data_IF_857724876714
#
_entry.id   IF_857724876714
#
_cell.length_a   1.000
_cell.length_b   1.000
_cell.length_c   1.000
_cell.angle_alpha   90.00
_cell.angle_beta   90.00
_cell.angle_gamma   90.00
#
_symmetry.space_group_name_H-M   'P 1'
#
loop_
_entity.id
_entity.type
_entity.pdbx_description
1 polymer ?
#
# COMPACT_ATOMS: atom_id res chain seq x y z
N UNK A 1 0.63 -29.09 -46.98
CA UNK A 1 0.84 -27.73 -47.10
C UNK A 1 2.01 -27.38 -45.55
N UNK A 2 3.18 -27.31 -45.79
CA UNK A 2 3.63 -26.85 -44.83
C UNK A 2 3.43 -25.42 -44.19
N UNK A 3 3.44 -25.82 -42.39
CA UNK A 3 2.89 -24.49 -42.08
C UNK A 3 4.24 -23.80 -41.60
N UNK A 4 4.55 -22.73 -41.73
CA UNK A 4 5.90 -22.09 -41.76
C UNK A 4 5.53 -21.62 -40.28
N UNK A 5 6.46 -22.01 -39.46
CA UNK A 5 6.57 -21.04 -38.05
C UNK A 5 6.91 -20.08 -38.35
N UNK A 6 6.64 -18.78 -38.15
CA UNK A 6 7.48 -17.68 -38.14
C UNK A 6 8.42 -17.21 -36.91
N UNK A 7 9.26 -17.33 -36.30
CA UNK A 7 10.65 -17.43 -35.26
C UNK A 7 10.16 -15.42 -35.42
N UNK A 8 9.58 -15.13 -34.38
CA UNK A 8 9.46 -14.19 -33.73
C UNK A 8 10.77 -13.74 -32.86
N UNK A 9 11.58 -12.74 -33.54
CA UNK A 9 12.84 -11.92 -33.70
C UNK A 9 12.45 -10.75 -32.46
N UNK A 10 12.97 -12.05 -30.89
CA UNK A 10 13.49 -11.06 -29.75
C UNK A 10 14.30 -10.39 -29.38
N UNK A 11 14.66 -9.33 -30.43
CA UNK A 11 16.16 -8.31 -30.72
C UNK A 11 14.99 -7.07 -30.80
N UNK A 12 14.81 -6.00 -30.00
CA UNK A 12 15.60 -4.66 -29.35
C UNK A 12 15.33 -4.11 -27.79
N UNK A 13 15.13 -5.04 -26.55
CA UNK A 13 14.50 -4.80 -25.43
C UNK A 13 16.60 -4.37 -24.75
N UNK A 14 17.57 -4.72 -25.41
CA UNK A 14 18.40 -4.79 -24.55
C UNK A 14 18.90 -2.87 -25.14
N UNK A 15 19.20 -2.50 -26.40
CA UNK A 15 19.53 -1.28 -27.03
C UNK A 15 18.83 0.21 -26.35
N UNK A 16 17.85 -0.44 -25.47
CA UNK A 16 16.93 1.19 -24.83
C UNK A 16 17.53 0.90 -23.60
N UNK A 17 18.41 0.04 -22.61
CA UNK A 17 19.13 0.46 -21.97
C UNK A 17 20.54 1.57 -21.82
N UNK A 18 20.86 1.66 -22.86
CA UNK A 18 22.36 2.21 -23.61
C UNK A 18 21.78 3.76 -23.83
N UNK A 19 20.97 4.31 -24.20
CA UNK A 19 20.68 5.34 -23.93
C UNK A 19 20.09 6.63 -23.14
N UNK A 20 19.93 6.00 -21.97
CA UNK A 20 19.79 7.12 -20.58
C UNK A 20 20.84 7.44 -19.97
N UNK A 21 22.45 7.30 -20.31
CA UNK A 21 23.25 7.50 -19.78
C UNK A 21 24.21 9.33 -20.10
N UNK A 22 23.24 9.69 -20.98
CA UNK A 22 23.85 10.92 -21.13
C UNK A 22 23.16 11.87 -20.76
N UNK A 23 23.18 12.39 -19.58
CA UNK A 23 22.09 13.66 -18.94
C UNK A 23 22.67 13.89 -17.65
N UNK A 24 23.55 14.34 -16.92
CA UNK A 24 24.37 14.30 -15.56
C UNK A 24 24.31 15.66 -15.52
N UNK A 25 23.18 16.17 -15.65
CA UNK A 25 22.63 17.72 -15.62
C UNK A 25 23.24 17.69 -13.40
N UNK A 26 24.04 18.64 -13.23
CA UNK A 26 24.28 19.74 -11.95
C UNK A 26 23.64 19.13 -10.92
N UNK A 27 23.53 18.87 -9.67
CA UNK A 27 23.02 18.35 -8.87
C UNK A 27 22.99 19.74 -7.92
N UNK A 28 21.97 20.31 -8.23
CA UNK A 28 21.24 21.47 -7.22
C UNK A 28 21.74 21.14 -5.78
N UNK A 29 22.21 21.76 -5.02
CA UNK A 29 22.59 22.01 -3.57
C UNK A 29 21.13 21.74 -2.76
N UNK A 30 21.42 20.56 -1.75
CA UNK A 30 20.72 20.25 -0.49
C UNK A 30 20.34 21.46 0.29
N UNK A 31 18.76 22.17 0.21
CA UNK A 31 18.28 22.97 0.98
C UNK A 31 18.81 23.11 2.81
N UNK A 32 19.43 23.93 3.33
CA UNK A 32 20.17 23.23 4.44
C UNK A 32 18.82 23.56 5.62
N UNK A 33 17.51 23.41 5.51
CA UNK A 33 16.59 23.96 5.99
C UNK A 33 15.80 22.88 6.76
N UNK A 34 16.38 21.17 6.76
CA UNK A 34 15.47 20.30 7.05
C UNK A 34 16.46 19.71 8.63
N UNK A 35 17.53 20.21 8.56
CA UNK A 35 18.19 19.96 9.52
C UNK A 35 17.27 20.19 11.54
N UNK A 36 16.72 21.63 10.85
CA UNK A 36 16.82 22.04 12.53
C UNK A 36 15.19 21.45 13.00
N UNK A 37 14.60 21.21 12.13
CA UNK A 37 13.07 20.61 12.34
C UNK A 37 13.02 19.49 12.88
N UNK A 38 13.44 18.51 13.52
CA UNK A 38 13.61 17.40 13.92
C UNK A 38 14.73 17.51 15.01
N UNK A 39 15.97 18.81 15.45
CA UNK A 39 15.88 18.93 16.39
C UNK A 39 15.15 19.36 17.42
N UNK A 40 14.21 20.37 16.92
CA UNK A 40 13.29 20.81 18.14
C UNK A 40 12.37 20.08 18.04
N UNK A 41 11.87 18.77 17.46
CA UNK A 41 10.39 18.17 17.83
C UNK A 41 11.50 17.12 19.03
N UNK A 42 12.59 16.81 19.05
CA UNK A 42 13.26 16.03 19.95
C UNK A 42 13.28 16.64 21.54
N UNK A 43 13.38 17.99 21.60
CA UNK A 43 13.50 18.17 22.56
C UNK A 43 12.09 19.10 23.23
N UNK A 44 11.28 18.86 23.27
CA UNK A 44 9.89 18.82 23.75
C UNK A 44 9.12 18.04 24.22
N UNK A 45 9.81 16.66 24.03
CA UNK A 45 9.09 15.12 24.64
C UNK A 45 9.65 15.25 26.24
N UNK A 46 9.50 15.71 27.12
CA UNK A 46 9.71 15.28 28.66
C UNK A 46 9.09 15.94 29.18
N UNK A 47 7.54 15.57 29.25
CA UNK A 47 6.63 15.03 30.67
C UNK A 47 4.95 15.69 30.23
N UNK A 48 4.39 14.60 30.47
CA UNK A 48 3.10 14.48 30.56
C UNK A 48 1.92 13.16 30.26
N UNK A 49 1.37 13.38 30.84
CA UNK A 49 0.39 12.04 29.66
C UNK A 49 -0.61 12.36 28.59
N UNK A 50 -0.17 13.63 28.28
CA UNK A 50 -0.74 14.06 26.35
C UNK A 50 0.22 13.39 25.26
N UNK A 51 1.33 12.12 25.50
CA UNK A 51 2.14 11.71 25.08
C UNK A 51 1.54 11.25 23.66
N UNK A 52 0.58 10.92 23.78
CA UNK A 52 -0.22 10.11 22.30
C UNK A 52 -0.59 11.13 20.98
N UNK A 53 -0.47 12.48 21.25
CA UNK A 53 -0.84 12.99 20.03
C UNK A 53 0.59 13.66 19.53
N UNK A 54 1.36 14.12 20.41
CA UNK A 54 3.47 14.18 19.96
C UNK A 54 3.43 12.77 18.93
N UNK A 55 3.03 11.96 19.74
CA UNK A 55 3.51 10.79 18.63
C UNK A 55 2.70 10.63 16.97
N UNK A 56 1.97 11.50 16.77
CA UNK A 56 0.90 10.68 15.56
C UNK A 56 1.80 11.95 14.46
N UNK A 57 2.14 13.37 15.18
CA UNK A 57 3.48 13.78 14.44
C UNK A 57 4.55 12.58 13.68
N UNK A 58 5.18 12.14 14.52
CA UNK A 58 6.04 11.15 14.44
C UNK A 58 6.23 9.97 13.15
N UNK A 59 5.27 9.56 12.56
CA UNK A 59 4.94 8.43 11.67
C UNK A 59 5.10 9.41 10.00
N UNK A 60 4.47 10.76 10.06
CA UNK A 60 4.81 11.18 9.28
C UNK A 60 6.48 11.89 8.89
N UNK A 61 7.13 12.18 9.97
CA UNK A 61 8.29 12.23 10.01
C UNK A 61 9.30 11.41 9.51
N UNK A 62 9.23 10.27 9.98
CA UNK A 62 9.81 8.63 10.33
C UNK A 62 9.84 7.96 8.54
N UNK A 63 8.20 8.33 7.77
CA UNK A 63 8.17 8.06 6.59
C UNK A 63 8.23 8.80 5.50
N UNK A 64 7.97 8.28 4.23
CA UNK A 64 8.87 9.32 3.33
C UNK A 64 6.85 9.60 2.63
N UNK A 65 6.50 10.27 3.37
CA UNK A 65 4.78 11.05 3.29
C UNK A 65 5.02 12.30 2.37
N UNK A 66 4.28 12.31 1.25
CA UNK A 66 4.22 13.90 0.55
C UNK A 66 3.79 14.59 1.21
N UNK A 67 4.59 16.06 0.69
CA UNK A 67 4.21 17.25 1.43
C UNK A 67 2.97 18.37 1.26
N UNK A 68 2.06 17.50 -0.13
CA UNK A 68 0.97 18.13 0.07
C UNK A 68 -0.36 17.29 0.64
N UNK A 69 0.33 16.36 1.70
CA UNK A 69 -0.88 15.42 2.14
C UNK A 69 -0.73 15.65 3.77
N UNK A 70 -2.41 16.08 3.97
CA UNK A 70 -2.27 16.75 5.51
C UNK A 70 -1.77 15.38 6.43
N UNK A 71 -1.28 16.12 7.58
CA UNK A 71 -0.12 15.29 8.30
C UNK A 71 -1.13 14.86 9.82
N UNK A 72 -2.59 15.10 9.82
CA UNK A 72 -3.50 15.01 10.81
C UNK A 72 -4.59 14.65 9.99
N UNK A 73 -5.52 13.42 10.65
CA UNK A 73 -7.06 13.20 10.27
C UNK A 73 -7.96 14.28 11.08
N UNK A 74 -7.32 15.07 12.30
CA UNK A 74 -7.80 15.37 13.09
C UNK A 74 -7.87 17.04 13.13
N UNK A 75 -7.17 17.99 12.66
CA UNK A 75 -7.04 19.14 12.36
C UNK A 75 -7.51 19.69 11.60
N UNK A 76 -8.41 19.32 10.21
CA UNK A 76 -9.55 19.11 9.59
C UNK A 76 -10.61 19.31 9.91
N UNK A 77 -10.99 20.75 10.34
CA UNK A 77 -12.78 20.29 11.03
C UNK A 77 -13.60 19.46 9.80
N UNK A 78 -14.28 18.79 10.75
CA UNK A 78 -15.22 17.58 10.28
C UNK A 78 -15.97 18.25 8.99
N UNK A 79 -15.94 19.65 9.13
CA UNK A 79 -16.92 20.44 8.46
C UNK A 79 -15.77 21.37 7.67
N UNK A 80 -14.49 21.44 7.81
CA UNK A 80 -13.87 22.59 7.24
C UNK A 80 -13.75 22.20 6.02
N UNK A 81 -14.24 23.11 5.00
CA UNK A 81 -14.46 22.35 3.13
C UNK A 81 -12.66 22.50 3.35
N UNK A 82 -12.82 21.45 2.31
CA UNK A 82 -11.62 20.87 1.49
C UNK A 82 -11.25 22.33 0.92
N UNK A 83 -9.35 22.57 1.38
CA UNK A 83 -9.40 24.02 1.29
C UNK A 83 -9.18 23.93 -0.40
N UNK A 84 -9.49 25.18 -1.11
CA UNK A 84 -9.40 25.65 -2.50
C UNK A 84 -8.73 24.54 -3.17
N UNK A 85 -7.02 24.04 -3.17
CA UNK A 85 -6.08 23.01 -3.31
C UNK A 85 -6.43 21.57 -3.58
N UNK A 86 -7.82 21.43 -3.12
CA UNK A 86 -8.31 19.89 -3.51
C UNK A 86 -8.67 20.32 -4.84
N UNK A 87 -7.67 19.97 -5.76
CA UNK A 87 -8.08 20.44 -7.06
C UNK A 87 -9.33 20.28 -7.68
N UNK A 88 -10.10 20.82 -8.50
CA UNK A 88 -11.72 20.46 -8.83
C UNK A 88 -12.02 19.71 -9.63
N UNK A 89 -11.19 18.62 -10.00
CA UNK A 89 -10.92 17.08 -10.29
C UNK A 89 -11.11 16.27 -9.18
N UNK A 90 -11.49 16.16 -7.78
CA UNK A 90 -11.82 15.25 -7.13
C UNK A 90 -13.50 15.56 -6.70
N UNK A 91 -14.01 14.17 -7.72
CA UNK A 91 -15.07 14.43 -7.91
C UNK A 91 -16.25 13.80 -6.47
N UNK A 92 -17.53 14.23 -6.64
CA UNK A 92 -18.20 14.02 -5.15
C UNK A 92 -18.64 12.91 -4.20
N UNK A 93 -18.09 11.93 -5.20
CA UNK A 93 -17.81 10.59 -4.47
C UNK A 93 -16.82 9.80 -3.78
N UNK A 94 -15.48 10.47 -4.27
CA UNK A 94 -14.28 11.09 -3.80
C UNK A 94 -14.41 11.36 -2.07
N UNK A 95 -14.80 12.75 -2.56
CA UNK A 95 -15.22 13.14 -1.27
C UNK A 95 -15.81 12.05 0.21
N UNK A 96 -17.10 11.87 0.05
CA UNK A 96 -18.20 11.18 0.63
C UNK A 96 -17.02 9.67 0.80
N UNK A 97 -16.87 9.05 0.06
CA UNK A 97 -15.79 8.19 0.58
C UNK A 97 -14.54 8.42 1.39
N UNK A 98 -14.08 9.31 1.12
CA UNK A 98 -12.98 9.85 2.26
C UNK A 98 -13.31 10.56 3.56
N UNK A 99 -14.26 10.99 3.76
CA UNK A 99 -15.03 11.33 4.96
C UNK A 99 -16.04 10.46 5.98
N UNK A 100 -16.49 9.11 5.31
CA UNK A 100 -16.60 7.74 6.10
C UNK A 100 -15.37 7.25 6.63
N UNK A 101 -14.52 7.05 5.38
CA UNK A 101 -13.37 6.31 6.11
C UNK A 101 -12.43 7.28 7.41
N UNK A 102 -12.52 8.61 6.89
CA UNK A 102 -12.29 9.61 8.42
C UNK A 102 -13.06 8.56 9.18
N UNK A 103 -13.97 9.14 9.72
CA UNK A 103 -15.03 8.74 10.49
C UNK A 103 -14.84 7.03 11.03
N UNK A 104 -14.73 6.13 10.43
CA UNK A 104 -14.41 4.85 10.58
C UNK A 104 -13.22 4.56 11.37
N UNK A 105 -12.03 5.04 10.59
CA UNK A 105 -10.62 4.79 11.50
C UNK A 105 -10.39 5.83 12.37
N UNK A 106 -10.89 6.90 12.63
CA UNK A 106 -10.99 7.13 14.14
C UNK A 106 -11.31 6.65 15.26
N UNK A 107 -12.64 5.80 14.78
CA UNK A 107 -13.44 4.88 15.62
C UNK A 107 -12.33 3.56 16.23
N UNK A 108 -11.69 3.47 14.95
CA UNK A 108 -10.56 2.10 15.32
C UNK A 108 -9.20 2.60 15.70
N UNK A 109 -9.24 3.67 16.08
CA UNK A 109 -8.13 4.15 16.96
C UNK A 109 -6.65 3.79 15.44
N UNK A 110 -7.05 3.89 14.49
CA UNK A 110 -6.64 3.88 13.33
C UNK A 110 -5.51 5.37 12.88
N UNK A 111 -4.31 5.46 12.68
CA UNK A 111 -3.36 6.62 11.99
C UNK A 111 -3.40 6.62 10.75
N UNK A 112 -3.10 7.68 10.26
CA UNK A 112 -2.64 8.15 8.73
C UNK A 112 -1.33 8.08 8.44
N UNK A 113 -1.09 7.68 7.61
CA UNK A 113 0.56 7.42 6.84
C UNK A 113 0.02 7.70 5.34
N UNK A 114 0.21 9.09 5.17
CA UNK A 114 -0.49 9.35 3.60
C UNK A 114 -1.81 9.35 3.32
N UNK A 115 -2.33 8.73 2.43
CA UNK A 115 -3.50 8.12 2.45
C UNK A 115 -4.01 6.92 2.98
N UNK A 116 -3.07 6.09 3.49
CA UNK A 116 -3.29 4.95 4.17
C UNK A 116 -3.68 5.41 5.26
N UNK A 117 -4.47 3.92 6.04
CA UNK A 117 -4.81 3.99 7.28
C UNK A 117 -3.93 2.93 8.02
N UNK A 118 -3.36 3.01 9.14
CA UNK A 118 -2.47 2.17 9.45
C UNK A 118 -3.74 1.62 10.83
N UNK A 119 -3.76 0.54 11.06
CA UNK A 119 -4.30 -0.15 11.53
C UNK A 119 -4.00 -0.81 13.40
N UNK A 120 -2.42 -0.81 13.29
CA UNK A 120 -1.40 -1.73 13.71
C UNK A 120 -0.01 -1.61 13.57
N UNK A 121 0.81 -0.88 14.70
CA UNK A 121 1.68 -0.83 14.29
C UNK A 121 2.60 -1.36 15.82
N UNK A 122 4.11 -1.16 15.37
CA UNK A 122 5.12 -2.39 16.28
C UNK A 122 6.30 -0.97 16.23
N UNK A 123 6.33 -0.96 17.62
CA UNK A 123 8.03 0.14 18.18
C UNK A 123 9.11 -1.29 18.06
N UNK A 124 9.85 -0.83 17.66
CA UNK A 124 11.54 -1.69 17.29
C UNK A 124 12.52 -0.87 18.42
N UNK A 125 12.57 -1.95 18.66
CA UNK A 125 14.10 -1.78 19.68
C UNK A 125 15.27 -1.61 19.35
N UNK A 126 15.98 -0.63 19.36
CA UNK A 126 17.38 -0.10 19.12
C UNK A 126 18.32 -1.31 18.26
N UNK A 127 18.05 -2.33 18.98
CA UNK A 127 19.30 -3.53 18.90
C UNK A 127 18.52 -4.59 17.67
N UNK A 128 17.21 -4.36 17.15
CA UNK A 128 16.51 -5.32 16.44
C UNK A 128 16.73 -4.81 14.97
N UNK A 129 16.74 -3.50 14.90
CA UNK A 129 17.50 -3.25 13.36
C UNK A 129 18.21 -3.00 12.69
N UNK A 130 19.18 -2.92 11.89
CA UNK A 130 20.51 -2.92 11.18
C UNK A 130 20.49 -1.07 11.54
N UNK A 131 22.27 -1.09 12.10
CA UNK A 131 22.11 0.29 12.71
C UNK A 131 21.79 1.16 11.31
N UNK A 132 21.25 2.44 11.81
CA UNK A 132 20.57 3.24 11.44
C UNK A 132 21.52 4.19 10.12
N UNK A 133 21.28 3.96 8.92
CA UNK A 133 22.34 5.30 8.25
C UNK A 133 22.25 6.46 8.84
N UNK A 134 23.57 6.92 8.51
CA UNK A 134 23.98 8.37 9.34
C UNK A 134 22.67 9.42 8.99
N UNK A 135 21.97 9.86 9.71
CA UNK A 135 21.16 10.72 10.34
C UNK A 135 19.66 10.56 9.78
N UNK A 136 19.45 8.83 9.98
CA UNK A 136 17.91 8.23 10.21
C UNK A 136 17.65 8.86 11.20
N UNK A 137 16.01 8.39 11.51
CA UNK A 137 15.39 9.09 12.75
C UNK A 137 15.59 7.68 13.44
N UNK A 138 15.69 7.79 14.57
CA UNK A 138 16.02 7.09 16.13
C UNK A 138 15.15 6.38 16.37
N UNK A 139 14.01 6.15 15.93
CA UNK A 139 12.86 5.39 16.34
C UNK A 139 12.45 4.96 14.89
N UNK A 140 12.21 3.83 15.41
CA UNK A 140 12.16 2.51 14.35
C UNK A 140 10.41 2.11 14.36
N UNK A 141 9.56 2.47 14.02
CA UNK A 141 7.91 1.42 14.10
C UNK A 141 8.24 0.71 12.71
N UNK A 142 7.55 -0.50 12.99
CA UNK A 142 6.92 -1.64 12.02
C UNK A 142 5.27 -1.38 11.66
N UNK A 143 5.21 -0.93 10.75
CA UNK A 143 3.99 -1.78 10.19
C UNK A 143 3.33 -2.26 10.14
N UNK A 144 2.63 -3.24 10.72
CA UNK A 144 1.53 -4.34 10.94
C UNK A 144 0.62 -4.72 10.00
N UNK A 145 -0.04 -3.91 10.46
CA UNK A 145 -1.94 -3.28 9.47
C UNK A 145 -2.13 -2.42 8.90
N UNK A 146 -1.99 -2.45 7.43
CA UNK A 146 -2.00 -0.91 6.80
C UNK A 146 -3.40 -1.58 5.88
N UNK A 147 -4.12 -0.42 5.89
CA UNK A 147 -5.24 -0.73 4.62
C UNK A 147 -5.01 0.66 3.62
N UNK A 148 -5.40 0.22 2.66
CA UNK A 148 -4.81 1.67 1.28
C UNK A 148 -6.33 2.51 1.48
N UNK A 149 -6.03 3.69 0.06
CA UNK A 149 -7.23 4.46 0.28
C UNK A 149 -8.41 3.63 -0.18
N UNK A 150 -8.14 3.08 -0.68
CA UNK A 150 -9.50 2.08 -1.67
C UNK A 150 -10.60 0.95 -1.29
N UNK A 151 -9.81 1.03 0.72
CA UNK A 151 -10.57 -0.06 1.31
C UNK A 151 -11.95 0.19 1.44
N UNK A 152 -12.57 1.16 1.10
CA UNK A 152 -14.04 1.03 1.05
C UNK A 152 -14.73 0.00 -0.24
N UNK A 153 -13.92 -0.30 -1.11
CA UNK A 153 -13.93 -0.76 -2.95
C UNK A 153 -13.28 -2.16 -2.26
N UNK A 154 -12.76 -2.66 -2.06
CA UNK A 154 -13.06 -3.87 -0.94
C UNK A 154 -13.37 -4.30 -0.34
N UNK A 155 -13.86 -3.43 0.86
CA UNK A 155 -14.90 -4.01 1.64
C UNK A 155 -16.04 -4.12 0.85
N UNK A 156 -16.64 -3.22 0.07
CA UNK A 156 -18.54 -3.21 -0.22
C UNK A 156 -18.25 -3.59 -1.69
N UNK A 157 -17.51 -3.78 -2.32
CA UNK A 157 -17.47 -4.68 -3.79
C UNK A 157 -16.60 -5.70 -3.62
N UNK A 158 -15.36 -6.08 -3.30
CA UNK A 158 -14.70 -7.47 -3.58
C UNK A 158 -15.37 -8.38 -2.52
N UNK A 159 -15.31 -8.31 -1.43
CA UNK A 159 -15.65 -9.47 -0.53
C UNK A 159 -17.67 -9.51 -0.47
N UNK A 160 -18.48 -8.63 -0.91
CA UNK A 160 -19.37 -8.79 -1.50
C UNK A 160 -19.84 -9.88 -2.69
N UNK A 161 -18.94 -9.43 -3.57
CA UNK A 161 -18.62 -10.24 -4.99
C UNK A 161 -18.37 -11.50 -4.35
N UNK A 162 -16.94 -12.04 -3.72
CA UNK A 162 -16.57 -13.37 -3.44
C UNK A 162 -17.55 -13.97 -2.75
N UNK A 163 -18.07 -13.45 -1.30
CA UNK A 163 -19.03 -13.42 -0.75
C UNK A 163 -20.62 -14.21 -1.28
N UNK A 164 -21.19 -13.52 -2.48
CA UNK A 164 -22.78 -13.52 -2.90
C UNK A 164 -22.20 -14.91 -4.06
N UNK A 165 -21.38 -14.58 -4.90
CA UNK A 165 -21.11 -16.03 -5.81
C UNK A 165 -20.84 -17.57 -4.89
N UNK A 166 -19.88 -17.29 -4.34
CA UNK A 166 -19.71 -18.44 -3.45
C UNK A 166 -20.75 -18.89 -2.90
N UNK A 167 -21.55 -18.13 -2.19
CA UNK A 167 -22.78 -18.47 -1.53
C UNK A 167 -23.53 -19.07 -2.59
N UNK A 168 -24.01 -18.61 -3.69
CA UNK A 168 -24.56 -18.78 -4.84
C UNK A 168 -24.33 -20.34 -4.80
N UNK A 169 -23.06 -20.51 -4.76
CA UNK A 169 -22.29 -22.04 -5.36
C UNK A 169 -22.97 -22.98 -4.39
N UNK A 170 -22.58 -22.55 -3.39
CA UNK A 170 -22.60 -23.05 -1.66
C UNK A 170 -24.34 -24.20 -1.61
N UNK A 171 -25.40 -23.00 -1.85
CA UNK A 171 -26.38 -23.31 -2.02
C UNK A 171 -27.26 -23.81 -3.20
N UNK A 172 -26.80 -23.87 -4.03
CA UNK A 172 -27.47 -24.39 -5.31
C UNK A 172 -26.70 -24.92 -6.21
N UNK A 173 -25.18 -25.51 -5.72
CA UNK A 173 -24.37 -26.55 -6.78
C UNK A 173 -23.87 -27.70 -5.33
N UNK A 174 -23.52 -27.43 -4.26
CA UNK A 174 -22.53 -28.02 -2.74
C UNK A 174 -23.61 -29.68 -2.46
N UNK A 175 -24.89 -29.39 -2.30
CA UNK A 175 -25.60 -30.10 -1.64
C UNK A 175 -25.91 -31.26 -2.36
N UNK A 176 -25.37 -31.12 -3.59
CA UNK A 176 -25.43 -32.88 -4.52
C UNK A 176 -23.81 -33.42 -4.84
N UNK A 177 -22.88 -32.89 -4.16
CA UNK A 177 -21.70 -33.11 -4.18
C UNK A 177 -21.51 -34.34 -2.99
N UNK A 178 -20.00 -34.77 -3.05
CA UNK A 178 -19.62 -35.45 -2.17
C UNK A 178 -18.73 -34.47 -0.90
N UNK A 179 -18.72 -35.28 0.36
CA UNK A 179 -18.75 -34.01 1.61
C UNK A 179 -17.12 -33.65 1.33
N UNK A 180 -16.10 -34.59 0.63
CA UNK A 180 -14.89 -34.18 0.39
C UNK A 180 -14.45 -33.22 -0.63
N UNK A 181 -15.71 -32.72 -1.34
CA UNK A 181 -15.97 -31.94 -2.38
C UNK A 181 -15.98 -30.77 -1.64
N UNK A 182 -17.23 -30.86 -0.80
CA UNK A 182 -17.26 -29.30 -0.12
C UNK A 182 -16.36 -29.03 0.78
N UNK A 183 -15.62 -29.92 1.44
CA UNK A 183 -14.83 -29.36 2.50
C UNK A 183 -13.67 -28.95 1.64
N UNK A 184 -13.39 -29.12 0.44
CA UNK A 184 -11.84 -28.58 -0.41
C UNK A 184 -12.32 -27.81 -0.70
N UNK A 185 -13.74 -26.97 -1.39
CA UNK A 185 -14.04 -25.77 -1.90
C UNK A 185 -14.61 -24.85 -0.21
N UNK A 186 -15.29 -25.39 0.54
CA UNK A 186 -15.02 -24.31 1.40
C UNK A 186 -13.27 -23.87 2.20
N UNK A 187 -12.57 -25.05 1.87
CA UNK A 187 -10.99 -24.39 2.22
C UNK A 187 -10.37 -23.55 1.41
N UNK A 188 -10.82 -23.59 -0.42
CA UNK A 188 -10.52 -22.85 -1.18
C UNK A 188 -10.78 -21.50 -1.30
N UNK A 189 -12.42 -21.29 -0.81
CA UNK A 189 -12.74 -20.00 -0.38
C UNK A 189 -12.18 -19.51 1.01
N UNK A 190 -12.25 -20.14 1.93
CA UNK A 190 -11.50 -19.42 3.21
C UNK A 190 -10.01 -19.21 2.90
N UNK A 191 -9.20 -19.87 1.91
CA UNK A 191 -7.71 -19.51 1.80
C UNK A 191 -7.76 -18.02 0.64
N UNK A 192 -8.70 -17.81 0.12
CA UNK A 192 -9.15 -17.02 -0.90
C UNK A 192 -9.35 -15.66 -0.16
N UNK A 193 -10.32 -15.88 1.06
CA UNK A 193 -10.21 -15.04 1.53
C UNK A 193 -8.87 -14.40 2.21
N UNK A 194 -8.30 -15.20 3.04
CA UNK A 194 -6.96 -14.97 4.06
C UNK A 194 -6.04 -14.24 2.95
N UNK A 195 -5.43 -14.76 1.65
CA UNK A 195 -4.81 -14.23 0.88
C UNK A 195 -5.13 -12.76 0.32
N UNK A 196 -6.79 -12.46 0.31
CA UNK A 196 -7.11 -10.85 0.24
C UNK A 196 -7.06 -10.20 1.07
N UNK A 197 -7.14 -10.55 2.49
CA UNK A 197 -7.20 -9.50 3.61
C UNK A 197 -5.65 -9.84 4.01
N UNK A 198 -4.36 -10.55 3.39
CA UNK A 198 -3.33 -10.65 3.67
C UNK A 198 -2.57 -9.84 2.82
N UNK A 199 -3.21 -9.40 1.69
CA UNK A 199 -2.77 -8.03 0.44
C UNK A 199 -3.31 -7.09 1.23
N UNK A 200 -4.72 -7.19 1.08
CA UNK A 200 -5.00 -5.65 1.63
C UNK A 200 -4.78 -5.05 2.95
N UNK A 201 -4.92 -5.68 4.28
CA UNK A 201 -4.16 -5.35 5.57
C UNK A 201 -3.05 -5.03 5.79
N UNK A 202 -1.67 -5.02 4.34
CA UNK A 202 -0.25 -5.45 4.82
C UNK A 202 0.58 -3.86 4.44
N UNK A 203 1.11 -4.10 4.93
CA UNK A 203 2.38 -2.96 4.01
C UNK A 203 2.48 -3.11 2.64
N UNK A 204 2.40 -2.30 2.17
CA UNK A 204 3.21 -2.44 0.03
C UNK A 204 4.52 -2.42 0.50
N UNK A 205 5.52 -1.79 1.42
CA UNK A 205 6.35 -1.29 1.24
C UNK A 205 6.62 0.35 1.78
N UNK A 206 5.86 0.88 2.05
CA UNK A 206 6.08 2.45 2.64
C UNK A 206 7.94 2.36 2.93
N UNK A 207 8.52 3.79 2.00
CA UNK A 207 10.03 3.80 2.22
C UNK A 207 9.72 4.94 3.17
N UNK A 208 10.84 4.42 4.44
CA UNK A 208 11.16 5.45 5.39
C UNK A 208 11.75 6.49 4.81
N UNK A 209 11.63 7.80 5.63
CA UNK A 209 12.36 9.25 5.48
C UNK A 209 14.17 9.20 5.15
N UNK A 210 14.83 9.40 4.07
CA UNK A 210 16.03 9.20 3.77
C UNK A 210 16.55 10.97 3.64
N UNK A 211 16.69 11.97 4.77
CA UNK A 211 17.23 13.44 4.49
C UNK A 211 18.66 13.89 3.92
N UNK A 212 19.17 12.15 3.81
CA UNK A 212 20.37 12.41 3.77
C UNK A 212 21.05 11.54 2.45
N UNK A 213 21.67 11.58 1.34
CA UNK A 213 21.53 10.22 0.36
C UNK A 213 22.31 9.02 0.65
N UNK A 214 21.66 7.82 1.15
CA UNK A 214 22.27 6.87 1.82
C UNK A 214 23.30 5.77 0.22
N UNK A 215 22.86 5.92 -0.72
CA UNK A 215 24.48 5.27 -1.63
C UNK A 215 24.21 5.76 -2.86
N UNK A 216 25.08 5.75 -3.94
CA UNK A 216 25.08 6.60 -4.93
C UNK A 216 23.82 6.47 -5.92
N UNK A 217 23.16 5.54 -6.07
CA UNK A 217 22.24 5.33 -7.12
C UNK A 217 20.75 5.90 -6.46
N UNK A 218 21.12 6.49 -5.53
CA UNK A 218 19.70 6.79 -4.75
C UNK A 218 19.54 8.15 -5.25
N UNK A 219 17.55 8.69 -5.35
CA UNK A 219 17.97 10.31 -6.14
C UNK A 219 16.54 10.87 -4.90
N UNK A 220 16.79 11.96 -5.38
CA UNK A 220 15.67 13.56 -4.57
C UNK A 220 14.72 12.87 -5.27
N UNK A 221 13.38 12.75 -4.70
CA UNK A 221 12.07 12.97 -4.56
C UNK A 221 11.43 14.75 -3.90
N UNK A 222 11.06 15.28 -4.91
CA UNK A 222 10.77 16.83 -4.41
C UNK A 222 9.04 16.46 -3.92
N UNK A 223 8.18 15.40 -4.02
CA UNK A 223 7.09 15.51 -3.51
C UNK A 223 7.30 14.94 -2.15
N UNK A 224 7.86 13.84 -1.80
CA UNK A 224 7.89 13.57 -0.30
C UNK A 224 9.02 14.14 0.43
N UNK A 225 10.20 15.04 -0.40
CA UNK A 225 11.43 15.50 0.30
C UNK A 225 12.49 14.78 1.18
N UNK A 226 12.56 13.31 0.44
CA UNK A 226 13.47 12.18 0.52
C UNK A 226 14.33 11.79 0.01
N UNK A 227 15.73 11.29 -0.23
CA UNK A 227 16.23 10.59 -1.00
C UNK A 227 15.18 8.99 -1.05
N UNK A 228 15.86 8.28 -2.20
CA UNK A 228 14.69 7.45 -2.27
C UNK A 228 15.51 6.28 -3.48
N UNK A 229 15.54 5.12 -3.40
CA UNK A 229 16.41 4.42 -4.26
C UNK A 229 15.70 4.15 -5.92
N UNK A 230 16.35 3.53 -6.81
CA UNK A 230 16.05 3.41 -8.13
C UNK A 230 14.69 2.35 -8.59
N UNK A 231 14.28 1.73 -7.73
CA UNK A 231 13.05 0.56 -7.15
C UNK A 231 11.81 1.42 -6.59
N UNK A 232 12.04 2.37 -6.20
CA UNK A 232 10.86 3.09 -4.98
C UNK A 232 10.13 4.14 -6.07
N UNK A 233 8.67 4.05 -5.88
CA UNK A 233 8.00 5.35 -6.68
C UNK A 233 7.31 5.94 -5.75
N UNK A 234 6.99 7.53 -5.62
CA UNK A 234 5.76 8.12 -5.25
C UNK A 234 4.60 7.87 -5.62
N UNK A 235 3.80 7.50 -5.26
CA UNK A 235 2.48 7.16 -5.71
C UNK A 235 1.68 8.55 -5.29
N UNK A 236 0.79 9.27 -5.96
CA UNK A 236 -0.46 10.15 -5.93
C UNK A 236 -1.62 9.65 -5.34
N UNK A 237 -2.12 8.34 -5.42
CA UNK A 237 -3.20 7.63 -4.97
C UNK A 237 -2.99 7.35 -3.30
N UNK A 238 -1.68 7.05 -2.73
CA UNK A 238 -1.71 6.74 -1.89
C UNK A 238 -0.63 7.94 -0.59
N UNK A 239 0.11 8.68 -1.60
CA UNK A 239 0.26 10.08 -0.85
C UNK A 239 1.90 9.91 -0.61
N UNK A 240 2.33 8.86 -1.03
CA UNK A 240 3.66 7.24 -0.10
C UNK A 240 5.24 7.65 -0.71
N UNK A 241 5.89 7.46 -0.80
CA UNK A 241 6.54 6.59 -1.75
C UNK A 241 6.98 5.24 -1.22
N UNK A 242 7.22 4.46 -2.09
CA UNK A 242 6.53 2.74 -1.50
C UNK A 242 8.20 2.00 -2.18
N UNK A 243 8.59 1.30 -1.86
CA UNK A 243 9.88 0.21 -2.70
C UNK A 243 9.28 -0.89 -3.48
N UNK A 244 9.77 -0.99 -4.37
CA UNK A 244 9.37 -1.97 -5.78
C UNK A 244 7.58 -2.00 -6.10
N UNK A 245 7.25 -0.73 -6.00
CA UNK A 245 6.08 -0.52 -6.63
C UNK A 245 5.29 -0.91 -7.70
N UNK A 246 4.65 -1.67 -7.68
CA UNK A 246 3.64 -2.11 -9.04
C UNK A 246 2.85 -1.37 -9.81
N UNK A 247 1.56 -1.01 -8.61
CA UNK A 247 0.87 -0.63 -8.88
C UNK A 247 -0.39 -0.53 -8.11
N UNK A 248 -1.89 0.78 -7.89
CA UNK A 248 -2.73 0.90 -7.46
C UNK A 248 -3.61 -0.38 -7.29
N UNK A 249 -4.47 -1.06 -6.71
CA UNK A 249 -5.51 -2.09 -6.78
C UNK A 249 -6.49 -1.97 -6.20
N UNK A 250 -7.71 -1.19 -7.03
CA UNK A 250 -8.70 -0.56 -6.41
C UNK A 250 -9.44 -1.84 -5.87
N UNK A 251 -9.59 -3.10 -6.17
CA UNK A 251 -10.34 -4.50 -6.13
C UNK A 251 -9.56 -4.60 -4.44
N UNK A 252 -8.17 -4.74 -4.54
CA UNK A 252 -7.56 -5.17 -2.92
C UNK A 252 -7.61 -4.25 -2.25
N UNK A 253 -7.80 -2.93 -2.76
CA UNK A 253 -8.15 -1.50 -1.82
C UNK A 253 -6.76 -0.68 -1.67
N UNK A 254 -5.80 -1.68 -1.80
CA UNK A 254 -4.29 -0.74 -1.36
C UNK A 254 -3.22 -0.80 -2.40
N UNK A 255 -1.90 -0.35 -2.64
CA UNK A 255 -1.20 -0.61 -2.90
C UNK A 255 -0.37 -1.91 -3.30
N UNK A 256 0.22 -2.20 -4.43
CA UNK A 256 0.76 -3.65 -4.45
C UNK A 256 2.40 -2.64 -4.93
N UNK A 257 2.97 -3.27 -3.82
CA UNK A 257 4.41 -2.98 -3.42
C UNK A 257 5.59 -4.40 -3.32
N UNK A 258 6.68 -4.04 -2.96
CA UNK A 258 7.87 -5.17 -2.48
C UNK A 258 7.19 -6.38 -1.56
N UNK A 259 6.58 -5.75 -0.59
CA UNK A 259 6.05 -6.15 0.96
C UNK A 259 4.89 -7.17 0.65
N UNK A 260 3.50 -6.63 -0.26
CA UNK A 260 2.80 -7.69 -0.27
C UNK A 260 2.41 -8.00 -1.64
N UNK A 261 3.19 -7.77 -2.93
CA UNK A 261 3.52 -8.56 -4.10
C UNK A 261 3.23 -10.09 -3.75
N UNK A 262 3.82 -10.75 -2.72
CA UNK A 262 4.18 -12.23 -2.72
C UNK A 262 2.31 -12.43 -2.30
N UNK A 263 1.88 -12.11 -1.14
CA UNK A 263 0.30 -12.36 -0.59
C UNK A 263 -0.45 -11.99 -2.14
N UNK A 264 -0.34 -10.69 -2.82
CA UNK A 264 -0.76 -10.23 -4.18
C UNK A 264 -1.14 -11.35 -5.06
N UNK A 265 0.00 -12.06 -5.26
CA UNK A 265 0.13 -13.08 -6.32
C UNK A 265 -0.72 -14.44 -5.70
N UNK A 266 -0.55 -14.65 -4.28
CA UNK A 266 -0.83 -16.18 -3.56
C UNK A 266 -2.82 -15.63 -4.01
N UNK A 267 -3.21 -14.59 -3.88
CA UNK A 267 -4.65 -13.92 -4.00
C UNK A 267 -4.72 -14.23 -5.52
N UNK A 268 -4.33 -13.74 -6.38
CA UNK A 268 -4.86 -13.98 -8.10
C UNK A 268 -4.64 -15.37 -7.81
N UNK A 269 -3.95 -16.25 -7.61
CA UNK A 269 -3.90 -17.71 -8.54
C UNK A 269 -4.58 -17.91 -7.51
N UNK A 270 -5.24 -18.09 -6.59
CA UNK A 270 -6.08 -18.69 -5.71
C UNK A 270 -8.15 -18.55 -6.65
N UNK A 271 -7.72 -17.02 -6.69
CA UNK A 271 -8.94 -16.57 -7.60
C UNK A 271 -8.98 -17.30 -8.75
N UNK A 272 -7.95 -17.46 -9.92
CA UNK A 272 -8.10 -18.35 -10.96
C UNK A 272 -8.21 -19.91 -10.59
N UNK A 273 -7.83 -20.72 -9.48
CA UNK A 273 -7.89 -21.93 -9.10
C UNK A 273 -9.58 -21.97 -8.61
N UNK A 274 -10.04 -21.24 -7.96
CA UNK A 274 -11.52 -21.36 -7.14
C UNK A 274 -12.26 -21.47 -8.28
N UNK A 275 -11.86 -20.09 -9.54
CA UNK A 275 -12.64 -19.83 -10.71
C UNK A 275 -13.15 -21.15 -11.38
N UNK A 276 -11.80 -21.55 -11.60
CA UNK A 276 -11.80 -22.94 -12.60
C UNK A 276 -13.01 -23.89 -11.87
N UNK A 277 -12.42 -24.35 -10.55
CA UNK A 277 -13.08 -25.49 -9.50
C UNK A 277 -15.03 -24.87 -9.65
N UNK A 278 -15.04 -23.96 -9.38
CA UNK A 278 -16.51 -23.38 -9.48
C UNK A 278 -17.00 -23.79 -10.73
N UNK A 279 -16.18 -23.53 -11.53
CA UNK A 279 -16.67 -23.89 -13.23
C UNK A 279 -17.02 -25.58 -13.54
N UNK A 280 -16.04 -25.65 -12.80
CA UNK A 280 -16.33 -27.69 -12.60
C UNK A 280 -17.33 -28.43 -12.21
N UNK A 281 -17.44 -27.60 -10.65
CA UNK A 281 -18.43 -28.06 -10.23
C UNK A 281 -19.96 -27.77 -10.82
N UNK A 282 -20.11 -26.57 -11.06
CA UNK A 282 -21.35 -26.14 -12.03
C UNK A 282 -21.97 -27.05 -13.24
N UNK A 283 -20.92 -27.35 -13.94
CA UNK A 283 -20.19 -28.64 -14.93
C UNK A 283 -20.96 -29.83 -14.57
N UNK A 284 -20.64 -29.85 -13.45
CA UNK A 284 -20.81 -31.56 -13.09
C UNK A 284 -19.98 -32.81 -13.04
N UNK A 285 -18.40 -31.86 -13.64
CA UNK A 285 -17.65 -32.38 -13.45
C UNK A 285 -16.93 -33.53 -12.58
N UNK A 286 -16.87 -33.16 -11.02
CA UNK A 286 -16.57 -33.67 -10.08
C UNK A 286 -17.69 -34.20 -8.81
N UNK A 287 -17.36 -35.19 -8.63
CA UNK A 287 -18.14 -35.98 -7.61
C UNK A 287 -19.01 -35.23 -6.25
#
# INVERSE_FOLDING_TARGET
>A
MPVLVEEEDQTPMLEMAARVGAGAGEITEVPPALGGALDAAERGAAGGDDDDDDRLSLLALEYAVGTGVPSDWDAAEPDAPCGEDCGDGDGPVARGARACARRLCARLGARRLGYLAVLKWRDLSPGEVAAPSAGGARRMTELQCVVGPFWPFTLLVTYPLIFCVSGAVAFAVLPDHAVATRVAWACGVLALVVALSCTACRDPGVLRRHPEKPGAAWRWNDQARTYRPPESVYDEDLGVVVTGFDHVCPWTGTGIGEKNLCAFHCFVSLLCVCIIFDVLLVMKVLP
#
